data_IF_644452768530
#
_entry.id   IF_644452768530
#
_cell.length_a   1.000
_cell.length_b   1.000
_cell.length_c   1.000
_cell.angle_alpha   90.00
_cell.angle_beta   90.00
_cell.angle_gamma   90.00
#
_symmetry.space_group_name_H-M   'P 1'
#
loop_
_entity.id
_entity.type
_entity.pdbx_description
1 polymer ?
#
# COMPACT_ATOMS: atom_id res chain seq x y z
N UNK A 1 5.65 -38.76 -12.72
CA UNK A 1 5.38 -37.92 -11.58
C UNK A 1 6.40 -37.01 -11.24
N UNK A 2 6.11 -35.99 -11.79
CA UNK A 2 7.13 -35.06 -11.16
C UNK A 2 6.16 -33.51 -11.03
N UNK A 3 5.20 -33.60 -9.99
CA UNK A 3 4.12 -32.48 -9.26
C UNK A 3 5.11 -31.73 -7.63
N UNK A 4 5.26 -30.92 -7.97
CA UNK A 4 5.08 -30.51 -5.96
C UNK A 4 6.70 -30.29 -5.38
N UNK A 5 7.19 -29.27 -6.41
CA UNK A 5 8.43 -28.65 -5.95
C UNK A 5 8.39 -27.19 -6.53
N UNK A 6 7.22 -26.33 -6.32
CA UNK A 6 7.23 -25.10 -7.09
C UNK A 6 6.51 -23.76 -6.19
N UNK A 7 6.29 -24.33 -4.89
CA UNK A 7 5.89 -23.14 -4.03
C UNK A 7 5.61 -23.10 -2.56
N UNK A 8 7.62 -23.93 -2.10
CA UNK A 8 7.88 -24.09 -0.93
C UNK A 8 7.97 -22.92 0.46
N UNK A 9 7.74 -22.02 -0.34
CA UNK A 9 8.03 -20.69 0.55
C UNK A 9 6.85 -19.51 0.89
N UNK A 10 6.72 -19.10 2.22
CA UNK A 10 6.15 -18.19 2.40
C UNK A 10 6.02 -16.94 1.52
N UNK A 11 5.60 -16.36 1.19
CA UNK A 11 5.64 -14.79 -0.10
C UNK A 11 6.63 -13.88 0.66
N UNK A 12 7.01 -13.43 -0.07
CA UNK A 12 7.74 -12.24 0.87
C UNK A 12 7.04 -10.85 1.32
N UNK A 13 6.59 -10.24 2.27
CA UNK A 13 6.03 -8.96 2.46
C UNK A 13 6.80 -7.96 1.95
N UNK A 14 5.72 -7.25 1.39
CA UNK A 14 6.18 -5.60 1.11
C UNK A 14 5.17 -4.94 1.79
N UNK A 15 5.63 -3.56 2.04
CA UNK A 15 5.15 -2.69 2.63
C UNK A 15 5.31 -1.32 2.00
N UNK A 16 4.25 -0.71 0.93
CA UNK A 16 4.15 0.21 -0.16
C UNK A 16 3.99 1.44 1.09
N UNK A 17 4.96 2.44 0.82
CA UNK A 17 4.73 3.77 1.24
C UNK A 17 4.46 4.93 -0.02
N UNK A 18 3.63 5.66 0.30
CA UNK A 18 3.06 6.60 -0.85
C UNK A 18 3.30 7.87 0.46
N UNK A 19 4.59 8.69 -0.27
CA UNK A 19 4.35 9.83 0.09
C UNK A 19 3.30 10.37 -0.69
N UNK A 20 2.43 11.39 0.30
CA UNK A 20 1.11 12.44 -0.10
C UNK A 20 1.44 13.58 0.21
N UNK A 21 1.36 14.12 -1.27
CA UNK A 21 0.89 16.07 -1.04
C UNK A 21 0.40 16.25 -2.06
N UNK A 22 -0.69 17.18 -1.83
CA UNK A 22 -1.72 17.51 -2.42
C UNK A 22 -2.57 16.38 -3.56
N UNK A 23 -2.72 15.00 -2.87
CA UNK A 23 -3.48 13.72 -3.17
C UNK A 23 -4.72 13.75 -3.44
N UNK A 24 -5.62 14.25 -2.96
CA UNK A 24 -7.37 14.10 -2.88
C UNK A 24 -7.79 13.62 -4.16
N UNK A 25 -7.24 14.27 -5.49
CA UNK A 25 -7.82 13.40 -6.22
C UNK A 25 -7.45 12.34 -6.85
N UNK A 26 -6.32 11.91 -6.77
CA UNK A 26 -5.47 10.26 -7.19
C UNK A 26 -4.92 9.34 -6.17
N UNK A 27 -5.24 9.51 -4.74
CA UNK A 27 -5.34 8.56 -3.74
C UNK A 27 -6.13 7.70 -3.93
N UNK A 28 -7.61 7.58 -4.36
CA UNK A 28 -8.29 6.56 -5.19
C UNK A 28 -7.33 5.58 -5.93
N UNK A 29 -7.28 6.13 -7.15
CA UNK A 29 -6.71 5.44 -7.95
C UNK A 29 -5.56 4.47 -7.93
N UNK A 30 -4.85 5.53 -7.28
CA UNK A 30 -3.26 4.69 -6.38
C UNK A 30 -3.69 3.57 -5.47
N UNK A 31 -4.33 3.57 -4.86
CA UNK A 31 -4.87 2.63 -3.62
C UNK A 31 -5.32 1.33 -4.79
N UNK A 32 -6.31 1.62 -5.58
CA UNK A 32 -6.69 0.73 -6.76
C UNK A 32 -5.85 0.16 -7.02
N UNK A 33 -4.77 0.34 -7.61
CA UNK A 33 -3.41 -0.20 -8.66
C UNK A 33 -3.06 -1.00 -7.85
N UNK A 34 -3.07 -0.32 -6.58
CA UNK A 34 -2.00 -1.26 -5.49
C UNK A 34 -2.94 -2.70 -4.58
N UNK A 35 -4.28 -2.57 -4.81
CA UNK A 35 -5.16 -3.57 -4.22
C UNK A 35 -5.14 -5.35 -4.37
N UNK A 36 -4.89 -5.29 -6.10
CA UNK A 36 -4.64 -6.30 -6.59
C UNK A 36 -3.48 -7.19 -5.96
N UNK A 37 -2.83 -6.34 -5.75
CA UNK A 37 -0.61 -6.89 -5.17
C UNK A 37 -1.14 -7.21 -3.72
N UNK A 38 -2.29 -7.23 -3.29
CA UNK A 38 -2.22 -7.85 -1.59
C UNK A 38 -2.49 -9.44 -2.16
N UNK A 39 -2.27 -9.52 -2.58
CA UNK A 39 -2.96 -11.36 -3.34
C UNK A 39 -1.22 -12.13 -3.30
N UNK A 40 -1.04 -13.01 -3.19
CA UNK A 40 0.16 -13.49 -3.73
C UNK A 40 0.42 -13.81 -5.04
N UNK A 41 1.84 -12.68 -5.45
CA UNK A 41 1.86 -13.08 -7.16
C UNK A 41 3.85 -13.22 -7.41
N UNK A 42 3.93 -13.60 -8.19
CA UNK A 42 5.07 -14.31 -9.04
C UNK A 42 5.70 -12.81 -9.81
N UNK A 43 7.17 -11.90 -9.72
CA UNK A 43 7.74 -11.48 -10.48
C UNK A 43 7.99 -12.17 -11.70
N UNK A 44 8.70 -11.72 -12.71
CA UNK A 44 9.14 -12.45 -14.03
C UNK A 44 10.33 -13.25 -13.43
N UNK A 45 11.03 -13.03 -12.21
CA UNK A 45 11.94 -13.81 -12.29
C UNK A 45 11.81 -14.56 -11.15
N UNK A 46 10.47 -15.02 -11.00
CA UNK A 46 9.80 -16.38 -9.85
C UNK A 46 10.11 -15.87 -8.68
N UNK A 47 10.39 -14.49 -8.01
CA UNK A 47 10.34 -14.40 -6.37
C UNK A 47 8.46 -14.45 -6.41
N UNK A 48 8.00 -14.60 -5.18
CA UNK A 48 6.62 -14.79 -4.66
C UNK A 48 6.36 -13.99 -3.70
N UNK A 49 5.99 -12.62 -4.10
CA UNK A 49 5.95 -11.53 -3.47
C UNK A 49 4.56 -11.30 -2.91
N UNK A 50 4.10 -10.58 -1.76
CA UNK A 50 2.49 -10.37 -1.63
C UNK A 50 2.78 -8.71 -0.90
N UNK A 51 2.16 -8.07 -1.06
CA UNK A 51 1.64 -6.23 -0.45
C UNK A 51 1.19 -6.33 0.60
N UNK A 52 1.63 -6.42 1.72
CA UNK A 52 1.11 -6.58 3.19
C UNK A 52 0.64 -5.65 3.72
N UNK A 53 0.71 -4.23 3.49
CA UNK A 53 0.49 -3.14 3.98
C UNK A 53 0.86 -2.06 2.96
N UNK A 54 -0.14 -1.35 2.90
CA UNK A 54 0.36 0.82 2.40
C UNK A 54 -0.23 1.56 3.18
N UNK A 55 0.72 2.51 3.46
CA UNK A 55 1.12 3.38 4.12
C UNK A 55 1.24 4.46 3.14
N UNK A 56 -0.01 5.19 3.96
CA UNK A 56 -0.31 6.61 2.87
C UNK A 56 0.36 7.78 3.95
N UNK A 57 1.53 8.38 3.59
CA UNK A 57 2.15 9.22 4.42
C UNK A 57 1.78 10.80 3.95
N UNK A 58 0.51 11.46 4.95
CA UNK A 58 0.61 12.83 4.66
C UNK A 58 0.93 13.73 5.57
N UNK A 59 1.36 14.93 4.87
CA UNK A 59 1.45 16.44 5.85
C UNK A 59 0.37 17.35 5.83
N UNK A 60 0.15 18.01 6.40
CA UNK A 60 -1.23 18.68 6.85
C UNK A 60 -0.98 19.91 5.56
N UNK A 61 -1.98 20.13 5.07
CA UNK A 61 -1.98 20.65 3.37
C UNK A 61 -3.20 21.43 2.91
N UNK A 62 -3.47 22.24 1.99
CA UNK A 62 -4.71 23.08 1.75
C UNK A 62 -5.58 22.08 1.25
N UNK A 63 -5.27 20.94 0.90
CA UNK A 63 -6.25 19.83 0.51
C UNK A 63 -7.15 18.86 1.69
N UNK A 64 -7.71 17.98 0.40
CA UNK A 64 -8.79 17.26 1.90
C UNK A 64 -7.85 15.71 2.07
N UNK A 65 -6.34 15.60 1.60
CA UNK A 65 -5.89 14.20 1.29
C UNK A 65 -5.98 13.63 2.52
N UNK A 66 -5.70 14.34 3.72
CA UNK A 66 -5.61 13.80 5.39
C UNK A 66 -7.37 12.78 5.41
N UNK A 67 -8.27 13.23 4.86
CA UNK A 67 -9.83 13.13 4.87
C UNK A 67 -10.15 11.72 4.18
N UNK A 68 -9.34 12.10 2.62
CA UNK A 68 -9.15 10.70 1.55
C UNK A 68 -8.68 9.89 2.35
N UNK A 69 -7.45 9.73 3.17
CA UNK A 69 -6.47 8.48 3.24
C UNK A 69 -7.57 8.10 4.74
N UNK A 70 -7.97 8.49 5.44
CA UNK A 70 -8.56 8.28 6.37
C UNK A 70 -10.10 7.17 5.49
N UNK A 71 -10.59 7.56 5.05
CA UNK A 71 -11.69 7.01 4.10
C UNK A 71 -10.98 6.03 3.66
N UNK A 72 -10.20 5.83 2.76
CA UNK A 72 -9.54 4.85 2.35
C UNK A 72 -9.07 3.25 3.66
N UNK A 73 -8.16 4.23 4.64
CA UNK A 73 -8.23 3.15 5.78
C UNK A 73 -9.55 2.59 6.18
N UNK A 74 -10.40 2.94 6.34
CA UNK A 74 -12.10 2.50 6.36
C UNK A 74 -12.43 1.57 5.75
N UNK A 75 -12.07 1.76 4.32
CA UNK A 75 -12.79 0.58 3.07
C UNK A 75 -11.73 -0.42 3.06
N UNK A 76 -10.37 -0.10 3.43
CA UNK A 76 -9.17 -0.97 3.08
C UNK A 76 -8.29 -1.49 3.83
N UNK A 77 -8.73 -2.71 5.16
CA UNK A 77 -7.72 -2.72 6.20
C UNK A 77 -6.20 -2.53 6.22
N UNK A 78 -5.85 -3.08 4.61
CA UNK A 78 -4.49 -2.84 4.07
C UNK A 78 -3.75 -1.38 4.20
N UNK A 79 -4.71 -0.41 4.32
CA UNK A 79 -4.44 1.00 3.85
C UNK A 79 -4.06 1.70 5.74
N UNK A 80 -3.03 2.29 6.01
CA UNK A 80 -2.49 2.64 7.15
C UNK A 80 -1.90 4.63 7.08
N UNK A 81 -3.16 5.33 7.33
CA UNK A 81 -2.66 6.73 7.39
C UNK A 81 -2.04 7.04 8.08
N UNK A 82 -0.80 7.51 8.19
CA UNK A 82 0.41 8.47 8.67
C UNK A 82 0.76 9.59 8.42
N UNK A 83 0.35 10.85 9.44
CA UNK A 83 0.42 11.72 9.39
C UNK A 83 1.57 12.17 10.06
N UNK A 84 2.84 13.01 9.09
CA UNK A 84 4.06 13.43 9.20
C UNK A 84 4.03 14.14 10.42
N UNK A 85 4.37 14.23 11.30
CA UNK A 85 4.77 15.03 12.34
C UNK A 85 6.04 16.03 11.92
N UNK A 86 5.73 17.27 11.58
CA UNK A 86 7.16 18.24 11.88
C UNK A 86 7.20 18.62 13.18
N UNK A 87 8.08 18.61 13.98
CA UNK A 87 8.74 18.72 15.76
C UNK A 87 8.23 20.31 15.15
N UNK A 88 8.24 21.18 16.35
CA UNK A 88 8.31 22.63 16.94
C UNK A 88 8.26 23.35 15.42
N UNK A 89 7.12 23.72 14.94
CA UNK A 89 6.93 24.67 14.04
C UNK A 89 6.82 25.97 14.75
#
# INVERSE_FOLDING_TARGET
MMTDDMTHGSPHGISVVVPVHQGERHLQAVVDELLPLVHPFLTPDRHLLQVVEIILGYDPGPDDSARVSRELAEKHEIVRPVQFSIPDA
#
